data_IF_504877342439
#
_entry.id   IF_504877342439
#
_cell.length_a   1.000
_cell.length_b   1.000
_cell.length_c   1.000
_cell.angle_alpha   90.00
_cell.angle_beta   90.00
_cell.angle_gamma   90.00
#
_symmetry.space_group_name_H-M   'P 1'
#
loop_
_entity.id
_entity.type
_entity.pdbx_description
1 polymer ?
#
# COMPACT_ATOMS: atom_id res chain seq x y z
N UNK A 1 88.77 -14.37 53.68
CA UNK A 1 88.49 -13.17 53.69
C UNK A 1 87.41 -12.65 52.61
N UNK A 2 86.19 -12.04 53.57
CA UNK A 2 84.80 -11.73 52.38
C UNK A 2 83.66 -12.37 52.54
N UNK A 3 82.85 -11.74 53.59
CA UNK A 3 81.63 -12.69 54.67
C UNK A 3 80.37 -12.69 53.38
N UNK A 4 79.50 -13.42 53.82
CA UNK A 4 77.93 -13.75 53.91
C UNK A 4 77.13 -12.33 52.68
N UNK A 5 75.85 -13.02 51.76
CA UNK A 5 75.24 -13.34 52.53
C UNK A 5 73.91 -13.88 51.35
N UNK A 6 73.34 -15.20 52.43
CA UNK A 6 72.05 -16.07 51.28
C UNK A 6 70.58 -15.23 50.93
N UNK A 7 70.51 -15.53 49.99
CA UNK A 7 68.81 -15.06 49.54
C UNK A 7 68.62 -15.94 48.35
N UNK A 8 67.56 -16.61 49.11
CA UNK A 8 66.93 -18.13 48.26
C UNK A 8 66.44 -17.78 46.81
N UNK A 9 66.44 -18.65 45.83
CA UNK A 9 65.27 -18.48 44.80
C UNK A 9 64.99 -20.46 44.56
N UNK A 10 63.85 -20.57 44.63
CA UNK A 10 63.27 -21.67 44.53
C UNK A 10 62.64 -22.01 43.28
N UNK A 11 63.14 -22.87 42.90
CA UNK A 11 61.75 -23.93 41.98
C UNK A 11 61.08 -22.73 40.77
N UNK A 12 61.21 -22.29 39.94
CA UNK A 12 60.67 -22.55 38.67
C UNK A 12 60.35 -23.94 37.79
N UNK A 13 59.39 -24.35 38.34
CA UNK A 13 58.80 -25.54 37.65
C UNK A 13 57.45 -25.17 37.10
N UNK A 14 57.68 -25.56 36.18
CA UNK A 14 56.35 -25.09 34.54
C UNK A 14 55.38 -25.99 34.48
N UNK A 15 54.22 -24.87 34.75
CA UNK A 15 52.75 -25.74 34.80
C UNK A 15 52.29 -24.69 33.17
N UNK A 16 51.91 -25.33 32.46
CA UNK A 16 50.88 -24.90 30.95
C UNK A 16 49.67 -25.24 31.20
N UNK A 17 49.41 -24.21 31.72
CA UNK A 17 47.85 -23.69 31.80
C UNK A 17 47.50 -23.58 30.41
N UNK A 18 46.87 -24.14 29.64
CA UNK A 18 45.48 -24.03 28.62
C UNK A 18 44.93 -22.74 29.11
N UNK A 19 45.43 -21.33 28.23
CA UNK A 19 44.31 -20.35 28.68
C UNK A 19 43.40 -20.19 27.20
N UNK A 20 42.18 -21.42 27.78
CA UNK A 20 41.06 -21.74 27.18
C UNK A 20 40.74 -20.65 27.00
N UNK A 21 40.64 -19.26 25.94
CA UNK A 21 40.13 -17.92 25.81
C UNK A 21 38.48 -18.15 25.65
N UNK A 22 38.11 -18.65 26.78
CA UNK A 22 36.48 -18.50 26.63
C UNK A 22 36.09 -16.79 26.31
N UNK A 23 35.85 -16.72 24.82
CA UNK A 23 34.87 -15.59 24.46
C UNK A 23 33.52 -15.70 24.81
N UNK A 24 33.16 -14.79 26.50
CA UNK A 24 32.35 -14.99 26.27
C UNK A 24 31.05 -13.71 25.67
N UNK A 25 30.43 -14.24 24.33
CA UNK A 25 29.73 -13.88 23.68
C UNK A 25 28.53 -13.50 24.88
N UNK A 26 28.68 -11.72 24.68
CA UNK A 26 27.69 -11.30 25.41
C UNK A 26 26.75 -11.59 24.34
N UNK A 27 25.92 -11.85 25.68
CA UNK A 27 24.38 -12.20 24.53
C UNK A 27 23.94 -10.51 24.69
N UNK A 28 24.13 -10.19 23.20
CA UNK A 28 23.74 -8.83 22.57
C UNK A 28 22.00 -9.01 23.29
N UNK A 29 21.44 -7.95 24.14
CA UNK A 29 20.23 -8.29 24.20
C UNK A 29 19.33 -8.05 23.03
N UNK A 30 18.24 -8.88 22.90
CA UNK A 30 17.41 -9.56 22.10
C UNK A 30 16.62 -7.63 21.85
N UNK A 31 17.00 -6.78 21.70
CA UNK A 31 16.15 -5.10 21.87
C UNK A 31 14.78 -5.70 20.99
N UNK A 32 13.49 -6.01 21.45
CA UNK A 32 12.64 -6.48 20.34
C UNK A 32 12.25 -5.40 18.94
N UNK A 33 12.39 -5.23 18.30
CA UNK A 33 12.48 -3.90 16.65
C UNK A 33 10.95 -3.39 17.10
N UNK A 34 10.32 -3.86 17.22
CA UNK A 34 8.92 -3.61 17.86
C UNK A 34 8.76 -2.30 19.04
N UNK A 35 9.64 -2.71 19.37
CA UNK A 35 10.15 -1.68 20.96
C UNK A 35 10.64 -0.12 20.38
N UNK A 36 11.32 -0.03 19.54
CA UNK A 36 11.69 1.16 18.86
C UNK A 36 10.71 1.87 18.55
N UNK A 37 9.41 1.64 18.28
CA UNK A 37 8.26 2.15 17.73
C UNK A 37 6.97 2.31 18.01
N UNK A 38 7.73 2.24 20.04
CA UNK A 38 7.17 1.80 20.90
C UNK A 38 6.32 3.46 21.49
N UNK A 39 5.84 2.99 23.09
CA UNK A 39 5.43 4.21 24.11
C UNK A 39 6.52 5.46 23.75
N UNK A 40 7.80 4.71 24.20
CA UNK A 40 9.25 6.34 23.71
C UNK A 40 9.36 6.95 22.78
N UNK A 41 8.26 6.26 21.36
CA UNK A 41 9.03 6.78 20.12
C UNK A 41 7.37 7.96 19.77
N UNK A 42 6.39 7.22 20.25
CA UNK A 42 5.20 7.98 19.52
C UNK A 42 4.66 9.09 20.86
N UNK A 43 4.47 10.24 20.38
CA UNK A 43 3.96 10.92 21.46
C UNK A 43 2.46 10.32 22.33
N UNK A 44 2.33 10.57 23.55
CA UNK A 44 1.22 9.95 23.40
C UNK A 44 -0.21 11.41 24.07
N UNK A 45 0.10 11.95 22.81
CA UNK A 45 -0.71 13.42 22.56
C UNK A 45 -2.13 13.04 22.81
N UNK A 46 -2.81 14.06 23.44
CA UNK A 46 -4.86 13.83 23.93
C UNK A 46 -4.83 14.73 22.73
N UNK A 47 -5.75 13.77 22.11
CA UNK A 47 -6.46 14.40 20.99
C UNK A 47 -8.36 14.44 21.33
N UNK A 48 -9.33 15.29 20.52
CA UNK A 48 -11.02 15.14 20.43
C UNK A 48 -11.07 14.70 19.01
N UNK A 49 -11.63 13.28 19.31
CA UNK A 49 -12.78 13.16 18.55
C UNK A 49 -13.59 14.02 17.95
N UNK A 50 -14.46 13.44 16.78
CA UNK A 50 -15.50 13.83 16.26
C UNK A 50 -16.85 14.04 16.95
N UNK A 51 -16.99 12.58 17.81
CA UNK A 51 -17.88 12.57 18.92
C UNK A 51 -17.69 13.52 20.47
N UNK A 52 -16.50 13.94 20.36
CA UNK A 52 -16.25 15.44 21.62
C UNK A 52 -15.56 14.38 22.86
N UNK A 53 -15.32 13.05 22.40
CA UNK A 53 -14.37 12.35 22.81
C UNK A 53 -12.79 12.62 23.50
N UNK A 54 -12.18 12.46 24.43
CA UNK A 54 -10.84 12.75 24.46
C UNK A 54 -10.20 11.66 24.90
N UNK A 55 -9.15 10.89 23.32
CA UNK A 55 -8.40 9.78 23.41
C UNK A 55 -7.04 10.40 23.46
N UNK A 56 -6.02 9.75 23.88
CA UNK A 56 -5.03 9.23 23.86
C UNK A 56 -3.90 8.88 22.60
N UNK A 57 -3.10 9.67 21.96
CA UNK A 57 -2.57 8.93 20.46
C UNK A 57 -1.91 7.67 20.51
N UNK A 58 -1.05 7.32 21.53
CA UNK A 58 -0.57 5.92 21.51
C UNK A 58 -1.63 4.79 22.02
N UNK A 59 -2.06 5.00 23.61
CA UNK A 59 -2.46 3.83 23.71
C UNK A 59 -4.41 3.86 22.96
N UNK A 60 -5.25 4.62 23.17
CA UNK A 60 -5.67 4.78 22.29
C UNK A 60 -6.23 4.68 20.99
N UNK A 61 -5.15 5.15 20.44
CA UNK A 61 -5.12 4.98 18.51
C UNK A 61 -4.21 4.01 17.95
N UNK A 62 -2.99 3.98 18.15
CA UNK A 62 -1.73 2.94 17.65
C UNK A 62 -1.96 2.06 18.16
N UNK A 63 -1.50 2.12 19.59
CA UNK A 63 -0.98 0.39 20.59
C UNK A 63 -2.24 -0.52 19.80
N UNK A 64 -1.11 -1.90 19.59
CA UNK A 64 -1.64 -3.11 19.17
C UNK A 64 -2.44 -2.78 17.71
N UNK A 65 -2.37 -1.39 17.06
CA UNK A 65 -3.41 -1.62 15.87
C UNK A 65 -2.54 -1.49 14.28
N UNK A 66 -3.22 -1.84 13.25
CA UNK A 66 -3.32 -1.56 12.21
C UNK A 66 -3.45 -0.22 11.81
N UNK A 67 -3.12 1.66 11.45
CA UNK A 67 -3.88 2.34 11.52
C UNK A 67 -3.04 2.80 10.08
N UNK A 68 -4.25 3.82 9.28
CA UNK A 68 -4.00 4.83 8.41
C UNK A 68 -4.23 5.87 8.98
N UNK A 69 -2.97 7.04 8.99
CA UNK A 69 -3.30 8.49 9.65
C UNK A 69 -2.58 9.75 8.28
N UNK A 70 -3.88 10.01 8.45
CA UNK A 70 -3.48 11.49 7.44
C UNK A 70 -3.59 12.84 8.17
N UNK A 71 -3.29 13.67 7.71
CA UNK A 71 -3.40 15.53 8.17
C UNK A 71 -4.49 16.28 7.05
N UNK A 72 -4.94 16.67 7.60
CA UNK A 72 -6.11 17.61 7.36
C UNK A 72 -6.63 18.87 7.45
N UNK A 73 -6.97 19.40 6.25
CA UNK A 73 -8.36 20.76 7.17
C UNK A 73 -9.48 20.65 6.89
N UNK A 74 -10.40 20.71 7.57
CA UNK A 74 -11.69 20.90 6.34
C UNK A 74 -12.56 21.82 5.49
N UNK A 75 -11.60 22.92 5.66
CA UNK A 75 -11.83 24.37 4.79
C UNK A 75 -10.96 24.58 3.65
N UNK A 76 -10.03 22.76 3.05
CA UNK A 76 -9.80 22.57 2.38
C UNK A 76 -10.41 22.21 1.19
N UNK A 77 -10.13 22.83 -0.01
CA UNK A 77 -10.90 22.98 -1.60
C UNK A 77 -10.28 21.70 -2.41
N UNK A 78 -9.13 22.01 -2.13
CA UNK A 78 -8.68 20.64 -3.69
C UNK A 78 -8.25 19.39 -2.82
N UNK A 79 -6.99 19.26 -2.08
CA UNK A 79 -6.42 17.81 -1.91
C UNK A 79 -7.16 16.71 -0.76
N UNK A 80 -7.95 17.66 0.19
CA UNK A 80 -8.21 16.52 1.59
C UNK A 80 -9.39 16.17 0.56
N UNK A 81 -10.71 16.65 0.43
CA UNK A 81 -11.30 16.06 -0.44
C UNK A 81 -11.29 14.65 -1.00
N UNK A 82 -10.29 14.63 -1.81
CA UNK A 82 -10.12 13.67 -2.87
C UNK A 82 -9.26 12.60 -2.08
N UNK A 83 -8.40 12.98 -1.33
CA UNK A 83 -7.61 11.91 0.14
C UNK A 83 -9.18 11.06 0.57
N UNK A 84 -9.87 11.86 1.13
CA UNK A 84 -10.96 11.36 2.01
C UNK A 84 -11.83 10.64 1.13
N UNK A 85 -12.26 11.15 0.11
CA UNK A 85 -13.09 10.16 -1.03
C UNK A 85 -12.26 8.42 -1.64
N UNK A 86 -10.63 9.00 -1.52
CA UNK A 86 -9.82 7.86 -1.69
C UNK A 86 -10.05 6.57 -0.69
N UNK A 87 -9.74 7.45 0.59
CA UNK A 87 -9.67 6.29 1.64
C UNK A 87 -11.01 5.90 2.22
N UNK A 88 -12.00 5.98 1.57
CA UNK A 88 -13.55 5.81 1.80
C UNK A 88 -13.63 4.51 1.18
N UNK A 89 -13.28 4.12 0.11
CA UNK A 89 -13.30 2.91 -1.18
C UNK A 89 -12.27 2.35 -0.46
N UNK A 90 -10.88 2.68 -0.08
CA UNK A 90 -9.92 1.40 0.94
C UNK A 90 -10.97 1.08 2.12
N UNK A 91 -11.91 1.90 2.56
CA UNK A 91 -12.24 0.97 3.98
C UNK A 91 -13.42 0.25 3.33
N UNK A 92 -14.38 0.59 2.40
CA UNK A 92 -15.28 -0.49 1.72
C UNK A 92 -14.36 -1.72 0.87
N UNK A 93 -13.61 -1.12 0.57
CA UNK A 93 -12.84 -2.98 0.40
C UNK A 93 -11.72 -3.91 1.14
N UNK A 94 -11.98 -2.67 2.82
CA UNK A 94 -11.49 -3.83 3.74
C UNK A 94 -12.78 -4.05 4.80
N UNK A 95 -13.85 -3.38 4.82
CA UNK A 95 -15.23 -4.35 5.06
C UNK A 95 -14.82 -3.81 6.26
N UNK A 96 -15.71 -5.11 7.17
CA UNK A 96 -15.37 -5.32 9.02
C UNK A 96 -14.29 -5.21 9.14
N UNK A 97 -13.37 -5.45 8.66
CA UNK A 97 -11.64 -5.22 8.90
C UNK A 97 -11.54 -3.74 9.64
N UNK A 98 -12.28 -2.96 8.92
CA UNK A 98 -12.09 -1.30 9.60
C UNK A 98 -12.84 -1.08 10.86
N UNK A 99 -12.17 -0.91 11.52
CA UNK A 99 -13.22 -0.46 13.29
C UNK A 99 -12.76 -1.94 14.26
N UNK A 100 -12.22 -3.15 13.28
CA UNK A 100 -11.92 -4.51 14.30
C UNK A 100 -10.11 -4.30 14.39
N UNK A 101 -9.16 -4.63 13.33
CA UNK A 101 -7.80 -4.95 13.45
C UNK A 101 -7.37 -3.57 12.70
N UNK A 102 -8.12 -2.71 11.77
CA UNK A 102 -7.94 -1.41 11.12
C UNK A 102 -8.75 -0.67 11.63
N UNK A 103 -7.56 0.91 11.36
CA UNK A 103 -8.21 1.88 12.05
C UNK A 103 -7.80 3.31 11.31
N UNK A 104 -8.77 4.07 10.99
CA UNK A 104 -8.29 4.96 10.09
C UNK A 104 -8.63 6.47 10.90
N UNK A 105 -7.54 7.50 10.97
CA UNK A 105 -7.67 8.26 11.35
C UNK A 105 -6.77 9.78 10.42
N UNK A 106 -8.26 10.72 10.34
CA UNK A 106 -7.91 12.03 10.21
C UNK A 106 -7.86 12.88 10.99
N UNK A 107 -6.63 13.48 11.20
CA UNK A 107 -6.15 14.79 12.35
C UNK A 107 -6.31 16.01 11.46
N UNK A 108 -6.60 16.99 12.09
CA UNK A 108 -7.12 18.65 11.49
C UNK A 108 -5.92 19.08 11.72
N UNK A 109 -5.20 19.85 11.21
CA UNK A 109 -3.99 20.68 11.19
C UNK A 109 -4.98 21.96 11.75
N UNK A 110 -6.11 22.42 11.50
CA UNK A 110 -6.94 23.64 11.97
C UNK A 110 -7.71 23.80 12.82
N UNK A 111 -6.71 23.31 14.42
CA UNK A 111 -7.95 23.24 15.37
C UNK A 111 -8.67 24.69 15.45
N UNK A 112 -8.41 25.41 15.31
CA UNK A 112 -9.48 26.74 15.69
C UNK A 112 -10.78 26.76 14.41
N UNK A 113 -10.51 26.30 13.81
CA UNK A 113 -11.84 25.94 12.56
C UNK A 113 -12.23 24.84 13.20
N UNK A 114 -11.72 23.89 12.66
CA UNK A 114 -11.73 22.05 12.73
C UNK A 114 -12.73 21.78 14.34
N UNK A 115 -13.59 22.15 14.93
CA UNK A 115 -14.20 21.85 16.04
C UNK A 115 -14.94 20.05 16.06
N UNK A 116 -14.96 19.25 16.71
CA UNK A 116 -15.38 17.91 16.61
C UNK A 116 -17.22 18.17 16.03
N UNK A 117 -17.91 18.47 16.06
CA UNK A 117 -19.20 18.99 15.28
C UNK A 117 -18.46 19.19 13.86
N UNK A 118 -17.79 19.94 13.50
CA UNK A 118 -17.27 20.79 12.53
C UNK A 118 -17.05 19.52 11.32
N UNK A 119 -16.20 18.52 12.33
CA UNK A 119 -15.70 17.18 12.02
C UNK A 119 -16.31 16.10 11.79
N UNK A 120 -17.37 16.23 12.55
CA UNK A 120 -18.48 14.99 12.60
C UNK A 120 -19.10 15.32 10.87
N UNK A 121 -19.66 16.59 10.78
CA UNK A 121 -20.33 17.18 9.95
C UNK A 121 -19.37 16.49 8.65
N UNK A 122 -18.10 16.86 8.23
CA UNK A 122 -17.10 16.51 7.46
C UNK A 122 -17.60 15.13 7.11
N UNK A 123 -17.07 14.49 8.08
CA UNK A 123 -16.94 12.71 8.28
C UNK A 123 -18.39 12.48 7.53
N UNK A 124 -19.55 13.09 7.75
CA UNK A 124 -20.72 12.82 7.28
C UNK A 124 -21.11 12.78 6.15
N UNK A 125 -20.18 14.08 5.30
CA UNK A 125 -20.86 14.31 3.69
C UNK A 125 -19.79 13.18 2.67
N UNK A 126 -18.75 12.67 3.30
CA UNK A 126 -18.08 11.44 2.84
C UNK A 126 -18.53 10.14 3.10
N UNK A 127 -19.69 10.02 4.12
CA UNK A 127 -20.22 8.54 4.44
C UNK A 127 -19.50 7.60 5.35
N UNK A 128 -18.65 7.96 5.98
CA UNK A 128 -17.50 7.32 6.74
C UNK A 128 -18.04 6.36 7.51
N UNK A 129 -17.51 5.00 7.62
CA UNK A 129 -18.13 4.05 8.09
C UNK A 129 -17.28 3.87 9.67
N UNK A 130 -17.73 3.10 10.01
CA UNK A 130 -17.13 2.67 11.48
C UNK A 130 -15.75 2.16 11.77
N UNK A 131 -14.69 2.79 12.38
CA UNK A 131 -13.30 2.73 12.42
C UNK A 131 -12.31 3.43 11.86
N UNK A 132 -13.25 4.73 11.78
CA UNK A 132 -12.65 5.78 10.65
C UNK A 132 -12.51 7.24 11.57
N UNK A 133 -11.74 7.70 12.76
CA UNK A 133 -12.03 9.15 13.63
C UNK A 133 -11.45 10.22 13.04
N UNK A 134 -12.52 11.21 12.97
CA UNK A 134 -11.47 12.56 12.59
C UNK A 134 -11.27 13.25 13.97
N UNK A 135 -10.19 13.85 14.10
CA UNK A 135 -9.07 14.36 15.03
C UNK A 135 -8.57 15.61 15.19
N UNK A 136 -8.98 16.27 16.43
CA UNK A 136 -8.88 17.65 16.27
C UNK A 136 -7.68 17.66 17.77
N UNK A 137 -7.26 18.22 18.36
CA UNK A 137 -6.47 19.12 19.05
C UNK A 137 -5.53 20.66 19.42
N UNK A 138 -4.72 20.54 20.42
CA UNK A 138 -4.02 21.66 20.71
C UNK A 138 -2.85 21.75 19.33
N UNK A 139 -2.53 23.42 19.01
CA UNK A 139 -2.21 23.06 17.42
C UNK A 139 -1.16 22.75 18.27
N UNK A 140 -0.38 22.42 19.10
CA UNK A 140 1.74 22.18 19.32
C UNK A 140 1.33 20.93 19.43
N UNK A 141 0.53 20.13 20.21
CA UNK A 141 0.06 18.96 20.30
C UNK A 141 0.32 18.29 18.79
N UNK A 142 -0.57 18.72 17.63
CA UNK A 142 -0.61 18.39 16.48
C UNK A 142 0.46 18.12 15.53
N UNK A 143 1.62 19.67 15.71
CA UNK A 143 2.17 19.70 15.43
C UNK A 143 3.95 19.24 15.83
N UNK A 144 3.76 18.68 16.79
CA UNK A 144 4.83 17.49 17.50
C UNK A 144 4.14 16.24 16.95
N UNK A 145 3.08 15.86 16.70
CA UNK A 145 2.55 14.25 16.73
C UNK A 145 3.12 14.75 15.46
N UNK A 146 2.88 15.61 14.12
CA UNK A 146 3.23 15.61 13.07
C UNK A 146 5.00 15.76 12.58
N UNK A 147 5.97 16.28 13.52
CA UNK A 147 6.81 16.02 13.75
C UNK A 147 7.76 14.17 13.81
N UNK A 148 6.97 13.70 14.92
CA UNK A 148 6.95 12.37 15.14
C UNK A 148 6.69 11.43 13.72
N UNK A 149 5.91 11.61 13.50
CA UNK A 149 5.15 11.20 12.10
C UNK A 149 6.03 11.16 10.88
N UNK A 150 7.16 12.09 11.09
CA UNK A 150 8.26 12.87 9.69
C UNK A 150 7.12 13.91 9.05
N UNK A 151 6.26 14.25 9.09
CA UNK A 151 5.32 14.75 8.18
C UNK A 151 5.23 16.01 8.62
N UNK A 152 6.61 17.38 9.09
CA UNK A 152 6.31 18.20 9.51
C UNK A 152 7.51 18.88 8.52
N UNK A 153 7.69 19.83 7.33
CA UNK A 153 8.81 20.30 7.21
C UNK A 153 8.64 21.50 7.77
N UNK A 154 9.90 22.25 7.99
CA UNK A 154 10.15 23.49 8.74
C UNK A 154 10.18 24.31 7.85
N UNK A 155 9.47 25.28 7.76
CA UNK A 155 9.33 26.63 7.17
C UNK A 155 8.21 26.69 6.08
N UNK A 156 7.65 25.29 5.79
CA UNK A 156 6.07 24.91 5.20
C UNK A 156 5.16 25.02 6.30
N UNK A 157 5.13 24.16 7.14
CA UNK A 157 4.04 23.87 8.00
C UNK A 157 4.35 24.93 9.41
N UNK A 158 4.94 26.19 9.31
CA UNK A 158 5.29 27.34 10.18
C UNK A 158 3.94 28.09 10.81
N UNK A 159 2.77 27.56 10.51
CA UNK A 159 1.29 28.47 10.61
C UNK A 159 1.08 29.31 9.51
N UNK A 160 1.81 29.64 8.68
CA UNK A 160 1.92 30.75 8.05
C UNK A 160 0.73 30.15 6.48
N UNK A 161 1.59 29.20 6.13
CA UNK A 161 0.22 28.81 5.37
C UNK A 161 -0.62 27.65 5.44
N UNK A 162 -1.58 27.10 4.65
CA UNK A 162 -2.26 25.60 5.03
C UNK A 162 -1.76 24.44 4.30
N UNK A 163 -0.39 24.95 3.93
CA UNK A 163 0.38 23.92 3.19
C UNK A 163 1.50 23.03 3.71
N UNK A 164 0.75 21.55 3.20
CA UNK A 164 1.60 20.78 4.79
C UNK A 164 1.98 19.30 3.91
N UNK A 165 2.36 18.36 4.19
CA UNK A 165 3.24 17.38 4.09
C UNK A 165 1.36 16.00 3.53
N UNK A 166 0.89 16.06 2.11
CA UNK A 166 -0.50 15.28 2.21
C UNK A 166 0.04 13.46 2.16
N UNK A 167 1.56 13.10 2.54
CA UNK A 167 1.60 11.84 3.23
C UNK A 167 0.73 11.72 3.67
N UNK A 168 0.54 9.91 3.29
CA UNK A 168 -0.24 9.03 4.44
C UNK A 168 0.41 8.33 5.05
N UNK A 169 0.08 8.00 6.39
CA UNK A 169 1.28 7.41 7.34
C UNK A 169 0.25 5.92 7.50
N UNK A 170 0.90 4.68 7.01
CA UNK A 170 0.49 2.74 7.48
C UNK A 170 1.34 2.66 8.72
N UNK A 171 0.56 1.97 9.43
CA UNK A 171 1.73 1.01 10.49
C UNK A 171 0.63 0.12 11.21
N UNK A 172 1.28 -0.52 11.72
CA UNK A 172 1.13 -1.70 12.73
C UNK A 172 2.23 -1.90 13.96
N UNK A 173 1.69 -1.34 15.32
CA UNK A 173 2.18 -0.89 16.35
C UNK A 173 3.12 -2.18 16.46
N UNK A 174 2.22 -3.61 16.68
CA UNK A 174 2.40 -4.87 17.33
C UNK A 174 3.83 -5.14 16.44
N UNK A 175 4.20 -5.41 15.18
CA UNK A 175 4.79 -5.66 14.72
C UNK A 175 6.40 -4.73 14.44
N UNK A 176 5.92 -2.96 14.73
CA UNK A 176 6.46 -1.86 14.47
C UNK A 176 6.77 -1.55 12.97
N UNK A 177 5.84 -1.89 12.39
CA UNK A 177 6.09 -1.37 10.80
C UNK A 177 5.34 -0.04 10.55
N UNK A 178 6.05 0.66 10.06
CA UNK A 178 5.79 1.91 9.70
C UNK A 178 5.97 2.55 8.06
N UNK A 179 5.29 3.13 7.49
CA UNK A 179 5.67 3.63 6.14
C UNK A 179 4.96 4.65 5.45
N UNK A 180 5.55 5.70 5.03
CA UNK A 180 4.70 6.84 4.02
C UNK A 180 4.07 5.93 3.05
N UNK A 181 2.59 6.12 2.94
CA UNK A 181 1.92 5.96 1.13
C UNK A 181 1.16 7.26 0.84
N UNK A 182 0.52 7.38 -0.47
CA UNK A 182 0.15 8.10 -1.26
C UNK A 182 -1.33 8.31 -0.57
N UNK A 183 -2.17 8.57 -0.01
CA UNK A 183 -3.97 8.95 0.28
C UNK A 183 -3.97 8.54 -1.56
N UNK A 184 -3.68 8.59 -2.31
CA UNK A 184 -3.85 9.19 -4.13
C UNK A 184 -3.97 7.63 -4.23
N UNK A 185 -2.96 6.53 -3.48
CA UNK A 185 -2.71 5.16 -3.84
C UNK A 185 -4.00 4.30 -4.74
N UNK A 186 -3.47 3.52 -5.74
CA UNK A 186 -4.58 2.53 -6.25
C UNK A 186 -5.07 1.53 -4.63
N UNK A 187 -6.30 1.48 -4.65
CA UNK A 187 -6.96 1.64 -3.45
C UNK A 187 -7.04 0.01 -2.71
N UNK A 188 -6.75 -1.08 -4.51
CA UNK A 188 -6.62 -2.72 -4.01
C UNK A 188 -5.31 -2.79 -3.07
N UNK A 189 -4.23 -1.94 -3.71
CA UNK A 189 -2.69 -2.01 -2.91
C UNK A 189 -2.82 -1.41 -1.94
N UNK A 190 -3.71 -0.27 -1.41
CA UNK A 190 -3.66 0.08 0.19
C UNK A 190 -4.32 -0.88 0.66
N UNK A 191 -5.29 -1.52 -0.01
CA UNK A 191 -6.00 -2.39 1.19
C UNK A 191 -5.66 -3.33 1.57
N UNK A 192 -4.63 -3.81 0.66
CA UNK A 192 -3.57 -5.13 0.76
C UNK A 192 -2.26 -5.15 1.74
N UNK A 193 -2.13 -3.76 1.36
CA UNK A 193 -0.70 -3.37 2.74
C UNK A 193 -1.22 -3.44 4.07
N UNK A 194 -2.32 -2.73 4.21
CA UNK A 194 -3.02 -2.73 5.73
C UNK A 194 -3.78 -3.52 6.05
N UNK A 195 -4.27 -4.44 5.26
CA UNK A 195 -4.95 -5.92 5.74
C UNK A 195 -3.92 -6.94 5.39
N UNK A 196 -2.78 -6.89 4.74
CA UNK A 196 -1.94 -8.38 4.59
C UNK A 196 -0.36 -7.98 5.19
N UNK A 197 0.03 -6.98 4.44
CA UNK A 197 1.72 -6.83 4.44
C UNK A 197 1.99 -5.82 5.68
N UNK A 198 1.28 -5.45 6.67
CA UNK A 198 1.58 -4.75 7.84
C UNK A 198 1.59 -5.92 9.12
N UNK A 199 1.03 -7.00 8.23
CA UNK A 199 0.71 -8.55 10.14
C UNK A 199 2.05 -9.26 9.76
N UNK A 200 2.71 -9.53 8.32
CA UNK A 200 3.48 -11.01 8.85
C UNK A 200 4.82 -10.62 8.07
N UNK A 201 4.98 -9.32 9.38
CA UNK A 201 6.79 -9.19 9.65
C UNK A 201 7.36 -9.99 10.94
N UNK A 202 6.62 -10.34 11.55
CA UNK A 202 7.36 -10.37 12.87
C UNK A 202 6.96 -12.25 13.91
N UNK A 203 6.61 -12.75 13.04
CA UNK A 203 6.43 -14.40 13.39
C UNK A 203 7.63 -15.27 11.50
N UNK A 204 8.59 -15.36 12.08
CA UNK A 204 8.76 -16.22 11.28
C UNK A 204 7.46 -17.60 10.50
N UNK A 205 7.23 -17.52 9.55
CA UNK A 205 6.40 -17.90 9.04
C UNK A 205 6.44 -19.79 9.96
N UNK A 206 5.27 -19.95 11.22
CA UNK A 206 5.30 -21.30 11.43
C UNK A 206 4.64 -21.69 10.42
N UNK A 207 4.16 -21.42 9.65
CA UNK A 207 3.77 -22.37 8.42
C UNK A 207 5.27 -22.39 7.64
N UNK A 208 5.95 -23.74 7.60
CA UNK A 208 6.68 -24.24 6.96
C UNK A 208 5.33 -24.36 5.50
N UNK A 209 5.21 -23.30 5.05
CA UNK A 209 4.58 -23.03 3.52
C UNK A 209 6.30 -23.38 2.89
N UNK A 210 6.09 -24.89 2.45
CA UNK A 210 7.20 -25.47 1.41
C UNK A 210 7.61 -23.98 0.65
N UNK A 211 8.63 -23.58 0.52
CA UNK A 211 8.91 -22.16 -0.27
C UNK A 211 8.41 -23.18 -2.06
N UNK A 212 8.59 -24.69 -2.35
CA UNK A 212 7.66 -25.11 -3.17
C UNK A 212 6.36 -24.48 -3.21
N UNK A 213 5.55 -23.73 -2.17
CA UNK A 213 3.90 -23.14 -2.32
C UNK A 213 4.15 -21.66 -2.41
N UNK A 214 5.11 -20.91 -2.78
CA UNK A 214 4.88 -19.59 -2.68
C UNK A 214 4.90 -18.89 -4.10
N UNK A 215 3.96 -18.56 -4.15
CA UNK A 215 3.54 -18.11 -5.66
C UNK A 215 4.42 -17.22 -6.07
N UNK A 216 5.59 -18.03 -7.20
CA UNK A 216 6.77 -17.33 -7.72
C UNK A 216 6.21 -16.23 -8.84
N UNK A 217 6.27 -14.45 -7.76
CA UNK A 217 6.26 -13.47 -8.52
C UNK A 217 6.86 -13.27 -10.07
N UNK A 218 6.19 -13.73 -10.86
CA UNK A 218 7.29 -13.56 -12.79
C UNK A 218 7.17 -11.89 -12.57
N UNK A 219 8.41 -11.65 -13.23
CA UNK A 219 8.38 -9.85 -13.90
C UNK A 219 7.12 -10.19 -15.12
N UNK A 220 6.02 -8.84 -14.80
CA UNK A 220 5.22 -8.80 -16.02
C UNK A 220 5.30 -9.18 -17.43
N UNK A 221 5.28 -9.61 -17.82
CA UNK A 221 5.72 -9.87 -19.94
C UNK A 221 5.59 -8.62 -20.46
N UNK A 222 6.07 -7.98 -21.17
CA UNK A 222 5.71 -6.71 -22.61
C UNK A 222 4.49 -6.88 -22.68
N UNK A 223 3.94 -7.56 -23.03
CA UNK A 223 2.25 -7.76 -22.90
C UNK A 223 1.64 -7.10 -21.96
N UNK A 224 1.84 -7.86 -20.93
CA UNK A 224 0.81 -7.34 -19.33
C UNK A 224 1.29 -5.98 -18.76
N UNK A 225 2.84 -5.74 -19.08
CA UNK A 225 2.62 -3.55 -18.85
C UNK A 225 2.81 -3.08 -19.75
N UNK A 226 2.22 -3.81 -21.57
CA UNK A 226 1.40 -2.51 -22.32
C UNK A 226 -0.07 -2.39 -22.20
N UNK A 227 -0.86 -3.52 -21.74
CA UNK A 227 -2.32 -3.84 -21.41
C UNK A 227 -2.04 -2.87 -19.98
N UNK A 228 -1.89 -2.88 -18.85
CA UNK A 228 -1.67 -2.54 -17.64
C UNK A 228 -1.29 -0.55 -18.20
N UNK A 229 -0.89 -0.29 -18.86
CA UNK A 229 -0.67 0.71 -19.17
C UNK A 229 -1.30 1.88 -19.88
N UNK A 230 -2.07 1.14 -21.35
CA UNK A 230 -2.85 1.59 -22.42
C UNK A 230 -3.79 1.00 -22.63
N UNK A 231 -3.91 -0.32 -22.11
CA UNK A 231 -5.61 -0.94 -22.41
C UNK A 231 -6.39 -0.63 -20.81
N UNK A 232 -5.88 -0.68 -19.58
CA UNK A 232 -6.43 -1.60 -18.52
C UNK A 232 -7.48 -0.41 -18.04
N UNK A 233 -7.81 1.00 -18.47
CA UNK A 233 -7.91 1.68 -18.38
C UNK A 233 -9.54 1.95 -18.91
N UNK A 234 -9.59 1.42 -19.89
CA UNK A 234 -10.85 1.50 -20.74
C UNK A 234 -11.43 -0.12 -20.87
N UNK A 235 -10.64 -1.59 -20.54
CA UNK A 235 -10.69 -2.84 -20.93
C UNK A 235 -10.80 -3.22 -19.47
N UNK A 236 -11.40 -4.45 -19.55
CA UNK A 236 -11.70 -5.64 -18.39
C UNK A 236 -11.36 -6.74 -19.11
N UNK A 237 -10.41 -7.40 -18.28
CA UNK A 237 -9.69 -9.10 -18.57
C UNK A 237 -10.32 -9.93 -17.78
N UNK A 238 -11.83 -10.37 -17.71
CA UNK A 238 -12.24 -11.09 -16.87
C UNK A 238 -12.84 -10.67 -15.65
N UNK A 239 -12.83 -9.55 -14.79
CA UNK A 239 -13.22 -8.69 -13.98
C UNK A 239 -14.30 -7.65 -14.09
N UNK A 240 -14.93 -8.13 -14.63
CA UNK A 240 -15.89 -7.50 -14.98
C UNK A 240 -16.97 -7.03 -13.93
N UNK A 241 -17.07 -7.94 -12.36
CA UNK A 241 -17.81 -7.46 -11.43
C UNK A 241 -17.38 -6.22 -10.73
N UNK A 242 -15.96 -5.63 -11.02
CA UNK A 242 -15.38 -4.59 -10.01
C UNK A 242 -14.36 -3.48 -11.21
N UNK A 243 -15.74 -3.21 -12.98
CA UNK A 243 -14.58 -3.04 -13.47
C UNK A 243 -14.49 -1.47 -13.50
N UNK A 244 -15.27 -0.95 -12.56
CA UNK A 244 -15.53 0.76 -12.60
C UNK A 244 -15.53 1.31 -14.18
N UNK A 245 -15.12 2.49 -13.90
CA UNK A 245 -15.09 2.84 -15.47
C UNK A 245 -14.04 1.86 -16.57
N UNK A 246 -13.38 1.09 -16.02
CA UNK A 246 -12.82 -0.48 -17.39
C UNK A 246 -13.87 -0.79 -17.59
N UNK A 247 -15.01 -0.93 -17.67
CA UNK A 247 -16.29 -1.07 -18.32
C UNK A 247 -16.60 -0.13 -19.57
N UNK A 248 -15.86 1.02 -19.88
CA UNK A 248 -15.82 1.67 -21.43
C UNK A 248 -15.82 1.34 -22.20
N UNK A 249 -14.66 -0.15 -22.94
CA UNK A 249 -14.84 -0.82 -23.99
C UNK A 249 -15.12 -2.15 -23.20
N UNK A 250 -14.69 -3.29 -24.33
CA UNK A 250 -15.35 -4.63 -23.83
C UNK A 250 -14.57 -5.16 -23.18
N UNK A 251 -14.68 -6.22 -23.00
CA UNK A 251 -14.39 -7.65 -21.64
C UNK A 251 -13.71 -7.90 -22.69
N UNK A 252 -12.15 -7.91 -22.80
CA UNK A 252 -11.19 -8.47 -23.59
C UNK A 252 -10.95 -9.93 -23.27
N UNK A 253 -11.33 -10.74 -22.12
CA UNK A 253 -11.09 -12.00 -21.99
C UNK A 253 -11.87 -12.86 -23.18
N UNK A 254 -10.78 -13.88 -23.83
CA UNK A 254 -11.64 -14.76 -24.96
C UNK A 254 -11.28 -13.91 -26.14
N UNK A 255 -11.02 -12.56 -26.28
CA UNK A 255 -10.83 -11.89 -27.90
C UNK A 255 -10.63 -12.54 -28.64
N UNK A 256 -8.92 -12.85 -28.15
CA UNK A 256 -8.16 -13.85 -29.19
C UNK A 256 -8.84 -15.13 -29.93
N UNK A 257 -9.60 -15.61 -28.67
CA UNK A 257 -10.54 -17.09 -29.42
C UNK A 257 -11.71 -16.58 -30.20
N UNK A 258 -12.84 -15.16 -29.90
CA UNK A 258 -13.49 -14.87 -30.73
C UNK A 258 -13.27 -14.09 -32.04
N UNK A 259 -12.50 -13.58 -32.36
CA UNK A 259 -11.85 -12.38 -33.26
C UNK A 259 -10.61 -13.21 -34.52
N UNK A 260 -10.85 -12.98 -35.68
CA UNK A 260 -9.64 -12.56 -36.40
C UNK A 260 -8.13 -12.19 -35.99
N UNK A 261 -7.50 -13.24 -36.09
CA UNK A 261 -6.43 -12.19 -35.81
C UNK A 261 -5.78 -11.24 -36.45
N UNK A 262 -5.91 -11.55 -37.87
CA UNK A 262 -5.30 -10.29 -38.56
C UNK A 262 -6.44 -9.12 -38.68
N UNK A 263 -7.73 -9.29 -37.74
CA UNK A 263 -8.55 -7.91 -37.94
C UNK A 263 -8.06 -7.74 -36.56
N UNK A 264 -7.69 -8.45 -35.49
CA UNK A 264 -7.03 -7.69 -34.03
C UNK A 264 -6.03 -6.87 -34.07
N UNK A 265 -4.68 -7.18 -35.06
CA UNK A 265 -3.36 -6.84 -35.15
C UNK A 265 -3.82 -5.36 -35.89
N UNK A 266 -4.53 -5.67 -36.62
CA UNK A 266 -4.88 -4.22 -37.43
C UNK A 266 -5.71 -3.11 -36.72
N UNK A 267 -6.81 -3.64 -36.06
CA UNK A 267 -7.40 -2.92 -34.75
C UNK A 267 -6.58 -2.50 -33.44
N UNK A 268 -5.46 -2.89 -33.56
CA UNK A 268 -4.39 -2.15 -32.49
C UNK A 268 -3.64 -1.08 -33.10
N UNK A 269 -3.55 -1.34 -34.38
CA UNK A 269 -2.36 -0.26 -34.87
C UNK A 269 -3.08 0.45 -35.62
N UNK A 270 -4.03 0.85 -36.00
CA UNK A 270 -5.09 1.74 -37.24
C UNK A 270 -6.74 1.76 -36.54
N UNK A 271 -6.82 1.49 -35.47
CA UNK A 271 -8.03 1.78 -35.00
C UNK A 271 -9.23 3.20 -35.83
N UNK A 272 -8.63 4.40 -35.69
CA UNK A 272 -8.84 5.41 -36.32
C UNK A 272 -9.22 5.28 -37.79
N UNK A 273 -7.92 4.14 -38.59
CA UNK A 273 -8.43 4.04 -39.79
C UNK A 273 -9.10 3.05 -40.54
N UNK A 274 -9.88 2.17 -39.34
CA UNK A 274 -10.80 1.20 -39.60
C UNK A 274 -11.89 2.19 -39.46
N UNK A 275 -12.06 2.69 -38.15
CA UNK A 275 -13.22 3.56 -38.09
C UNK A 275 -13.95 4.44 -39.50
N UNK A 276 -12.71 5.14 -40.26
CA UNK A 276 -12.61 5.94 -41.63
C UNK A 276 -13.26 5.21 -42.33
N UNK A 277 -12.31 3.77 -42.67
CA UNK A 277 -13.06 2.82 -44.33
C UNK A 277 -14.39 2.55 -43.83
N UNK A 278 -14.82 2.74 -41.95
CA UNK A 278 -16.22 2.19 -41.97
C UNK A 278 -16.42 0.47 -42.04
N UNK A 279 -14.88 -0.25 -41.51
CA UNK A 279 -15.18 -1.47 -41.21
C UNK A 279 -16.30 -2.26 -40.41
N UNK A 280 -17.03 -3.01 -41.11
CA UNK A 280 -18.21 -3.23 -40.52
C UNK A 280 -18.45 -3.86 -39.37
N UNK A 281 -17.21 -4.03 -38.67
CA UNK A 281 -16.89 -4.86 -37.06
C UNK A 281 -16.54 -3.80 -36.31
N UNK A 282 -15.80 -2.88 -36.81
CA UNK A 282 -15.32 -1.62 -35.89
C UNK A 282 -17.00 -1.13 -35.86
N UNK A 283 -17.28 -0.75 -37.19
CA UNK A 283 -18.74 0.24 -36.50
C UNK A 283 -19.84 -0.56 -36.13
N UNK A 284 -19.46 -1.87 -35.98
CA UNK A 284 -21.01 -2.43 -35.28
C UNK A 284 -20.37 -2.49 -33.55
N UNK A 285 -19.21 -2.40 -33.22
CA UNK A 285 -18.42 -1.83 -31.67
C UNK A 285 -18.59 -0.50 -31.72
N UNK A 286 -18.69 0.16 -32.62
CA UNK A 286 -18.79 1.36 -32.37
C UNK A 286 -19.41 2.27 -31.49
N UNK A 287 -21.22 1.76 -32.54
CA UNK A 287 -22.22 1.61 -31.80
C UNK A 287 -22.90 1.04 -30.87
N UNK A 288 -22.14 -0.28 -30.31
CA UNK A 288 -22.49 -0.78 -29.05
C UNK A 288 -21.66 -0.26 -27.86
N UNK A 289 -20.62 0.18 -28.26
CA UNK A 289 -20.28 0.60 -27.18
C UNK A 289 -20.01 2.60 -26.86
N UNK A 290 -21.37 3.30 -26.87
CA UNK A 290 -21.64 4.83 -26.90
C UNK A 290 -20.94 5.12 -28.11
N UNK A 291 -20.59 4.51 -28.99
CA UNK A 291 -20.13 5.95 -30.36
C UNK A 291 -18.70 6.16 -29.79
N UNK A 292 -17.81 5.87 -28.64
CA UNK A 292 -16.79 5.83 -28.51
C UNK A 292 -15.68 5.65 -28.99
N UNK A 293 -14.61 6.20 -29.96
CA UNK A 293 -13.72 5.65 -30.89
C UNK A 293 -12.97 5.09 -29.63
N UNK A 294 -11.87 4.26 -29.95
CA UNK A 294 -10.58 3.70 -29.50
C UNK A 294 -9.48 4.25 -30.19
N UNK A 295 -8.96 4.73 -29.19
CA UNK A 295 -7.79 6.09 -29.56
C UNK A 295 -6.95 4.84 -29.88
N UNK A 296 -6.19 5.42 -31.39
CA UNK A 296 -4.89 4.69 -31.89
C UNK A 296 -3.27 4.96 -30.55
N UNK A 297 -3.65 3.98 -29.79
CA UNK A 297 -2.05 3.95 -29.23
C UNK A 297 -0.73 3.59 -29.20
N UNK A 298 -0.45 3.72 -31.09
CA UNK A 298 0.60 3.70 -31.38
C UNK A 298 1.49 2.94 -31.33
N UNK A 299 1.05 1.62 -31.49
CA UNK A 299 1.69 0.22 -30.79
C UNK A 299 2.26 -0.10 -32.21
N UNK A 300 3.69 -0.70 -32.40
CA UNK A 300 4.41 -1.33 -33.14
C UNK A 300 4.27 -2.97 -33.19
N UNK A 301 4.51 -3.16 -34.24
CA UNK A 301 4.23 -4.93 -34.40
C UNK A 301 4.38 -5.77 -33.16
N UNK A 302 5.95 -5.55 -32.63
CA UNK A 302 6.32 -6.16 -31.48
C UNK A 302 5.44 -6.33 -30.05
N UNK A 303 4.77 -4.96 -30.21
CA UNK A 303 4.16 -4.56 -28.87
C UNK A 303 2.89 -5.24 -28.91
N UNK A 304 2.11 -4.80 -29.96
CA UNK A 304 0.69 -5.70 -30.91
C UNK A 304 1.16 -7.20 -30.40
N UNK A 305 1.91 -7.87 -30.82
CA UNK A 305 2.42 -9.22 -30.79
C UNK A 305 1.80 -9.65 -29.15
N UNK A 306 2.49 -8.72 -28.24
CA UNK A 306 3.33 -9.11 -27.10
C UNK A 306 1.72 -8.82 -26.34
N UNK A 307 0.87 -8.10 -26.72
CA UNK A 307 -0.36 -7.66 -25.95
C UNK A 307 -1.46 -8.79 -26.60
N UNK A 308 -1.58 -9.32 -27.65
CA UNK A 308 -2.04 -10.31 -27.99
C UNK A 308 -1.68 -11.71 -27.04
N UNK A 309 -0.70 -11.75 -27.26
CA UNK A 309 0.27 -12.70 -26.33
C UNK A 309 -0.35 -13.19 -25.06
N UNK A 310 -0.32 -11.76 -24.34
CA UNK A 310 -0.74 -11.95 -23.14
C UNK A 310 -1.92 -11.84 -23.02
N UNK A 311 -3.04 -11.38 -23.90
CA UNK A 311 -4.20 -11.63 -23.59
C UNK A 311 -4.84 -13.16 -24.04
N UNK A 312 -3.98 -13.63 -24.31
CA UNK A 312 -4.45 -15.28 -24.95
C UNK A 312 -3.70 -16.09 -23.65
N UNK A 313 -3.00 -15.99 -23.31
CA UNK A 313 -2.13 -16.24 -21.94
C UNK A 313 -3.31 -16.33 -20.92
N UNK A 314 -3.61 -15.21 -20.52
CA UNK A 314 -4.83 -14.70 -19.30
C UNK A 314 -6.07 -15.39 -19.83
N UNK A 315 -6.34 -15.43 -20.89
CA UNK A 315 -7.51 -16.85 -21.49
C UNK A 315 -7.54 -17.86 -21.15
N UNK A 316 -6.31 -18.43 -21.50
CA UNK A 316 -5.89 -19.58 -21.44
C UNK A 316 -6.16 -20.08 -19.57
N UNK A 317 -5.41 -19.18 -18.87
CA UNK A 317 -5.52 -19.35 -17.51
C UNK A 317 -6.89 -19.45 -16.64
N UNK A 318 -7.44 -18.46 -17.17
CA UNK A 318 -9.49 -18.35 -16.89
C UNK A 318 -10.25 -19.57 -17.54
N UNK A 319 -10.11 -19.64 -18.11
CA UNK A 319 -10.82 -20.55 -19.48
C UNK A 319 -10.26 -21.46 -20.06
N UNK A 320 -9.54 -22.50 -19.31
CA UNK A 320 -9.10 -23.68 -19.77
C UNK A 320 -9.58 -24.08 -20.77
N UNK A 321 -8.96 -24.45 -22.10
CA UNK A 321 -10.09 -25.73 -22.69
C UNK A 321 -10.14 -26.89 -22.37
N UNK A 322 -11.34 -27.34 -21.86
CA UNK A 322 -11.38 -28.51 -21.52
C UNK A 322 -10.98 -29.49 -22.52
N UNK A 323 -10.02 -30.41 -22.51
CA UNK A 323 -9.70 -31.41 -23.03
C UNK A 323 -10.29 -32.25 -23.23
N UNK A 324 -11.08 -32.70 -24.26
CA UNK A 324 -12.43 -33.99 -24.77
C UNK A 324 -11.05 -34.96 -24.38
N UNK A 325 -11.44 -35.88 -23.29
CA UNK A 325 -11.52 -37.31 -22.56
C UNK A 325 -11.77 -38.36 -24.08
N UNK A 326 -10.80 -38.41 -24.83
CA UNK A 326 -11.02 -39.52 -25.57
C UNK A 326 -10.82 -40.42 -25.13
N UNK A 327 -12.31 -40.86 -24.84
CA UNK A 327 -12.38 -42.68 -24.94
C UNK A 327 -12.68 -43.79 -25.63
#
# INVERSE_FOLDING_TARGET
>A
MGRQTSATLRCCLLLLTLCSAQWASAAVPDSDPAQQWGENYFPNTVLINQDGQSVRFFDDLIKDKVVAINFIFTSCTDSCPLETARLRQVQKLLGERVGRDVFFYSISIDPETDTPETLKQYAGKFQVGPGWQFLTGRKDDISQLRQSLGLFIKGVDDGNTKDHNLSLIIGNQGTGRWMKASPFENPYVLADRLGKSLHNWKLASTQTNNQAQATTIRPPSAGEQIYRTRCSSCHTLGDTQHAGMRSIGPDLLGVNRQRDPAWLKRWLKEPDVMLAEKDPLAMTLYEQYNRLAMPNLRLGELEIAAVLGYLQEETDRLQPVQQASVQ
#
